data_IF_144386610104
#
_entry.id   IF_144386610104
#
_cell.length_a   1.000
_cell.length_b   1.000
_cell.length_c   1.000
_cell.angle_alpha   90.00
_cell.angle_beta   90.00
_cell.angle_gamma   90.00
#
_symmetry.space_group_name_H-M   'P 1'
#
loop_
_entity.id
_entity.type
_entity.pdbx_description
1 polymer ?
#
# COMPACT_ATOMS: atom_id res chain seq x y z
N UNK A 1 -21.78 -5.85 4.05
CA UNK A 1 -20.55 -6.22 2.87
C UNK A 1 -18.92 -5.82 3.68
N UNK A 2 -18.70 -4.55 4.21
CA UNK A 2 -17.59 -4.69 5.26
C UNK A 2 -17.84 -5.03 6.47
N UNK A 3 -18.70 -5.67 7.29
CA UNK A 3 -18.97 -6.46 8.11
C UNK A 3 -18.90 -7.98 7.81
N UNK A 4 -19.14 -8.40 6.73
CA UNK A 4 -18.91 -9.65 6.06
C UNK A 4 -17.34 -9.70 6.34
N UNK A 5 -16.81 -9.37 5.83
CA UNK A 5 -15.03 -9.56 5.50
C UNK A 5 -14.37 -9.01 6.88
N UNK A 6 -14.90 -8.96 7.86
CA UNK A 6 -14.58 -8.86 9.52
C UNK A 6 -14.92 -10.11 10.15
N UNK A 7 -16.03 -10.14 10.15
CA UNK A 7 -16.89 -11.94 10.68
C UNK A 7 -15.83 -12.92 9.49
N UNK A 8 -15.38 -12.90 8.65
CA UNK A 8 -14.26 -13.68 8.05
C UNK A 8 -12.96 -13.73 8.64
N UNK A 9 -12.47 -12.44 8.52
CA UNK A 9 -11.25 -12.61 9.52
C UNK A 9 -11.43 -12.68 10.90
N UNK A 10 -12.25 -12.73 11.40
CA UNK A 10 -12.23 -12.91 12.90
C UNK A 10 -12.89 -14.52 13.33
N UNK A 11 -13.20 -15.25 12.24
CA UNK A 11 -14.00 -16.73 12.17
C UNK A 11 -12.97 -17.50 12.82
N UNK A 12 -11.81 -17.52 12.71
CA UNK A 12 -10.96 -18.53 13.66
C UNK A 12 -10.59 -18.61 15.26
N UNK A 13 -10.77 -16.48 15.73
CA UNK A 13 -10.81 -16.50 16.88
C UNK A 13 -11.79 -16.98 17.44
N UNK A 14 -12.98 -16.74 16.97
CA UNK A 14 -14.09 -17.03 17.54
C UNK A 14 -14.05 -18.60 17.32
N UNK A 15 -13.88 -19.09 16.72
CA UNK A 15 -14.10 -20.74 16.70
C UNK A 15 -13.10 -21.14 17.61
N UNK A 16 -12.07 -20.75 17.82
CA UNK A 16 -11.28 -21.22 19.16
C UNK A 16 -11.28 -20.67 20.12
N UNK A 17 -12.33 -19.64 20.87
CA UNK A 17 -12.79 -18.72 21.68
C UNK A 17 -13.84 -19.89 22.17
N UNK A 18 -14.94 -20.05 20.78
CA UNK A 18 -15.87 -21.15 21.75
C UNK A 18 -15.97 -22.27 21.74
N UNK A 19 -14.81 -23.09 20.76
CA UNK A 19 -14.23 -24.79 21.68
C UNK A 19 -13.49 -24.43 22.81
N UNK A 20 -12.88 -23.52 23.35
CA UNK A 20 -11.77 -23.55 24.38
C UNK A 20 -10.66 -23.99 24.24
N UNK A 21 -9.86 -23.37 23.17
CA UNK A 21 -8.70 -23.96 22.74
C UNK A 21 -7.90 -22.57 22.89
N UNK A 22 -7.91 -22.45 24.04
CA UNK A 22 -7.33 -21.42 24.57
C UNK A 22 -5.42 -20.80 23.98
N UNK A 23 -5.39 -22.37 24.35
CA UNK A 23 -3.32 -22.64 23.84
C UNK A 23 -3.47 -21.71 22.38
N UNK A 24 -4.64 -22.54 21.41
CA UNK A 24 -4.29 -22.29 19.97
C UNK A 24 -5.13 -20.51 19.92
N UNK A 25 -6.21 -19.91 20.68
CA UNK A 25 -6.23 -18.49 20.72
C UNK A 25 -4.97 -17.69 21.07
N UNK A 26 -4.51 -18.16 22.50
CA UNK A 26 -3.35 -17.31 23.03
C UNK A 26 -1.82 -17.24 21.20
N UNK A 27 -2.01 -18.45 20.76
CA UNK A 27 -0.73 -18.24 20.11
C UNK A 27 -1.17 -17.58 18.74
N UNK A 28 -3.04 -17.33 18.35
CA UNK A 28 -3.21 -17.08 17.34
C UNK A 28 -2.97 -15.06 17.88
N UNK A 29 -3.81 -14.50 19.19
CA UNK A 29 -3.85 -13.41 19.27
C UNK A 29 -1.62 -13.11 19.62
N UNK A 30 -1.02 -13.70 20.09
CA UNK A 30 0.20 -13.88 20.15
C UNK A 30 1.22 -13.48 18.70
N UNK A 31 0.96 -14.32 17.87
CA UNK A 31 1.13 -13.82 16.55
C UNK A 31 0.68 -12.62 16.14
N UNK A 32 -0.74 -11.98 16.20
CA UNK A 32 -1.09 -11.06 15.48
C UNK A 32 -0.48 -9.92 16.30
N UNK A 33 0.07 -9.41 17.47
CA UNK A 33 0.45 -9.07 18.47
C UNK A 33 1.51 -8.26 18.06
N UNK A 34 2.67 -9.58 18.22
CA UNK A 34 4.23 -9.00 17.72
C UNK A 34 4.45 -8.81 15.80
N UNK A 35 3.12 -8.91 15.15
CA UNK A 35 3.22 -8.20 13.69
C UNK A 35 2.62 -6.78 13.69
N UNK A 36 1.52 -6.79 14.72
CA UNK A 36 1.24 -5.47 14.69
C UNK A 36 2.00 -4.20 15.62
N UNK A 37 2.85 -4.87 16.43
CA UNK A 37 3.53 -4.10 17.20
C UNK A 37 4.65 -3.17 16.45
N UNK A 38 4.64 -4.17 15.06
CA UNK A 38 6.14 -3.70 14.29
C UNK A 38 5.17 -2.21 13.54
N UNK A 39 3.89 -1.83 13.50
CA UNK A 39 3.10 -0.96 12.77
C UNK A 39 2.95 0.16 14.03
N UNK A 40 2.72 -0.07 15.31
CA UNK A 40 3.19 1.01 16.17
C UNK A 40 3.66 1.76 16.78
N UNK A 41 4.43 2.80 16.25
CA UNK A 41 5.05 3.49 16.84
C UNK A 41 3.82 5.40 17.22
N UNK A 42 4.43 5.86 17.80
CA UNK A 42 3.79 7.03 18.66
C UNK A 42 3.78 7.84 17.23
N UNK A 43 4.56 7.81 16.07
CA UNK A 43 4.50 8.92 14.88
C UNK A 43 3.29 8.32 14.07
N UNK A 44 3.65 7.05 13.71
CA UNK A 44 2.17 5.83 13.22
C UNK A 44 1.19 6.53 13.61
N UNK A 45 1.06 6.45 14.76
CA UNK A 45 0.06 6.83 15.59
C UNK A 45 -0.67 7.91 15.30
N UNK A 46 0.32 9.07 15.54
CA UNK A 46 -0.03 10.45 15.50
C UNK A 46 -0.39 10.55 13.90
N UNK A 47 0.06 10.16 12.91
CA UNK A 47 -0.37 10.53 11.58
C UNK A 47 -1.48 9.59 11.02
N UNK A 48 -2.11 8.46 11.66
CA UNK A 48 -3.13 7.87 11.50
C UNK A 48 -3.98 7.95 12.21
N UNK A 49 -4.20 8.61 13.04
CA UNK A 49 -5.62 8.81 14.18
C UNK A 49 -6.07 10.34 13.70
N UNK A 50 -4.76 11.49 13.03
CA UNK A 50 -5.46 12.46 12.95
C UNK A 50 -6.49 12.28 11.54
N UNK A 51 -7.06 13.66 10.98
CA UNK A 51 -8.15 13.53 10.11
C UNK A 51 -7.67 15.07 9.37
N UNK A 52 -6.32 15.10 9.25
CA UNK A 52 -5.62 16.56 8.70
C UNK A 52 -6.02 16.74 7.29
N UNK A 53 -6.17 15.45 6.45
CA UNK A 53 -5.81 15.75 5.06
C UNK A 53 -6.93 14.43 4.47
N UNK A 54 -7.47 14.63 3.06
CA UNK A 54 -7.73 13.60 2.50
C UNK A 54 -7.20 13.09 1.05
N UNK A 55 -7.20 11.68 0.87
CA UNK A 55 -6.39 11.54 -0.16
C UNK A 55 -7.17 11.74 -1.48
N UNK A 56 -8.12 12.87 -1.98
CA UNK A 56 -8.68 13.29 -3.21
C UNK A 56 -7.54 14.05 -4.13
N UNK A 57 -6.65 13.93 -3.79
CA UNK A 57 -5.56 14.76 -4.47
C UNK A 57 -6.19 15.27 -6.09
N UNK A 58 -7.02 14.34 -6.55
CA UNK A 58 -7.11 14.55 -7.72
C UNK A 58 -8.73 15.25 -8.30
N UNK A 59 -9.36 15.77 -7.21
CA UNK A 59 -10.56 16.32 -6.96
C UNK A 59 -10.34 17.82 -7.79
N UNK A 60 -11.12 18.69 -8.61
CA UNK A 60 -11.21 19.53 -9.63
C UNK A 60 -11.21 21.04 -8.37
N UNK A 61 -12.06 20.67 -7.40
CA UNK A 61 -12.31 21.66 -6.49
C UNK A 61 -11.27 22.19 -5.77
N UNK A 62 -10.54 20.93 -5.14
CA UNK A 62 -9.07 21.30 -4.30
C UNK A 62 -7.87 20.44 -4.75
N UNK A 63 -7.26 20.36 -6.02
CA UNK A 63 -6.42 19.78 -7.04
C UNK A 63 -5.27 20.40 -5.38
N UNK A 64 -4.51 18.82 -5.27
CA UNK A 64 -3.48 18.38 -3.98
C UNK A 64 -1.96 18.06 -4.55
N UNK A 65 -0.68 18.26 -3.82
CA UNK A 65 0.50 17.15 -3.82
C UNK A 65 -0.01 16.55 -2.59
N UNK A 66 0.62 15.36 -3.08
CA UNK A 66 1.14 15.05 -1.45
C UNK A 66 2.72 13.91 -1.84
N UNK A 67 3.13 13.91 -0.73
CA UNK A 67 4.46 13.69 -0.99
C UNK A 67 4.66 12.67 0.48
N UNK A 68 5.26 11.65 -0.07
CA UNK A 68 5.57 10.60 1.08
C UNK A 68 7.11 10.18 1.02
N UNK A 69 7.20 10.33 1.82
CA UNK A 69 9.02 9.85 2.29
C UNK A 69 8.89 8.46 3.22
N UNK A 70 10.04 8.32 2.55
CA UNK A 70 10.35 7.10 3.52
C UNK A 70 12.02 7.24 4.06
N UNK A 71 12.20 6.51 5.58
CA UNK A 71 13.13 6.44 6.40
C UNK A 71 13.94 5.39 6.45
N UNK A 72 14.90 5.19 5.58
CA UNK A 72 15.57 3.86 5.79
C UNK A 72 16.23 3.25 6.64
N UNK A 73 16.22 4.19 7.94
CA UNK A 73 16.14 3.44 9.52
C UNK A 73 15.06 2.48 10.02
N UNK A 74 13.63 3.48 9.67
CA UNK A 74 12.30 2.57 9.75
C UNK A 74 11.82 1.93 8.70
N UNK A 75 12.37 1.58 7.92
CA UNK A 75 11.71 1.33 6.34
C UNK A 75 10.92 0.30 6.75
N UNK A 76 11.07 -0.90 7.59
CA UNK A 76 10.27 -2.04 7.56
C UNK A 76 8.41 -1.17 8.14
N UNK A 77 8.84 -0.17 8.97
CA UNK A 77 7.70 0.46 9.48
C UNK A 77 6.77 1.16 8.76
N UNK A 78 7.92 2.25 8.26
CA UNK A 78 7.12 3.24 7.38
C UNK A 78 6.95 2.87 6.48
N UNK A 79 7.84 2.06 5.62
CA UNK A 79 7.30 1.27 4.39
C UNK A 79 5.95 0.51 3.81
N UNK A 80 5.90 0.04 5.01
CA UNK A 80 4.67 -0.64 5.09
C UNK A 80 3.42 0.22 5.40
N UNK A 81 3.57 1.22 5.77
CA UNK A 81 2.07 2.05 6.38
C UNK A 81 2.22 2.79 4.55
N UNK A 82 3.42 3.67 4.31
CA UNK A 82 3.57 4.35 3.16
C UNK A 82 2.77 3.90 1.97
N UNK A 83 2.91 2.22 1.54
CA UNK A 83 2.09 1.09 0.95
C UNK A 83 0.95 1.24 0.86
N UNK A 84 0.44 1.18 2.36
CA UNK A 84 -0.73 1.22 2.54
C UNK A 84 -1.45 2.41 2.18
N UNK A 85 -1.24 3.69 2.41
CA UNK A 85 -1.44 4.92 1.66
C UNK A 85 -1.61 5.08 0.21
N UNK A 86 -0.23 4.46 -0.60
CA UNK A 86 -0.26 4.41 -1.79
C UNK A 86 -1.45 3.56 -2.30
N UNK A 87 -1.61 2.18 -1.82
CA UNK A 87 -2.53 1.32 -2.28
C UNK A 87 -3.63 2.24 -2.55
N UNK A 88 -4.51 3.08 -1.24
CA UNK A 88 -5.70 3.38 -1.64
C UNK A 88 -5.52 4.53 -2.34
N UNK A 89 -4.42 5.96 -2.69
CA UNK A 89 -4.84 6.11 -2.87
C UNK A 89 -4.49 6.25 -4.60
N UNK A 90 -3.82 5.11 -5.38
CA UNK A 90 -3.95 4.78 -6.38
C UNK A 90 -5.62 4.16 -7.01
N UNK A 91 -6.07 3.89 -5.79
CA UNK A 91 -7.64 3.01 -6.00
C UNK A 91 -8.63 4.70 -6.41
N UNK A 92 -8.08 5.96 -5.62
CA UNK A 92 -8.48 6.70 -6.20
C UNK A 92 -8.54 7.63 -7.34
N UNK A 93 -7.28 7.63 -7.32
CA UNK A 93 -6.67 8.46 -8.43
C UNK A 93 -6.76 7.82 -10.21
N UNK A 94 -6.57 6.45 -9.85
CA UNK A 94 -6.77 5.69 -11.19
C UNK A 94 -8.62 5.82 -11.76
N UNK A 95 -9.09 6.51 -11.15
CA UNK A 95 -10.65 6.57 -11.28
C UNK A 95 -11.02 7.63 -12.65
N UNK A 96 -12.23 7.29 -13.02
CA UNK A 96 -12.73 8.02 -13.89
C UNK A 96 -13.36 9.42 -13.61
N UNK A 97 -13.24 10.44 -13.77
CA UNK A 97 -13.93 11.83 -13.60
C UNK A 97 -12.83 12.82 -12.76
N UNK A 98 -11.59 12.16 -12.53
CA UNK A 98 -10.40 12.88 -11.85
C UNK A 98 -10.23 13.93 -12.69
N UNK A 99 -9.22 14.79 -12.45
CA UNK A 99 -8.28 15.82 -13.15
C UNK A 99 -6.85 14.80 -13.56
N UNK A 100 -6.08 14.92 -14.50
CA UNK A 100 -5.11 14.33 -14.95
C UNK A 100 -3.75 14.39 -13.21
N UNK A 101 -3.46 13.39 -13.03
CA UNK A 101 -2.52 13.43 -11.94
C UNK A 101 -1.03 12.54 -12.50
N UNK A 102 -0.09 12.86 -11.71
CA UNK A 102 1.18 12.26 -11.88
C UNK A 102 1.73 11.89 -10.46
N UNK A 103 1.45 10.30 -10.64
CA UNK A 103 2.70 9.46 -9.69
C UNK A 103 4.11 9.35 -10.05
N UNK A 104 4.85 9.93 -9.38
CA UNK A 104 6.40 9.78 -9.25
C UNK A 104 6.93 8.87 -8.03
N UNK A 105 7.58 7.96 -8.53
CA UNK A 105 8.03 7.09 -7.86
C UNK A 105 9.89 7.43 -7.79
N UNK A 106 10.73 7.70 -6.96
CA UNK A 106 12.02 7.97 -7.14
C UNK A 106 13.00 6.26 -6.97
N UNK A 107 12.72 5.74 -5.72
CA UNK A 107 13.26 4.56 -5.87
C UNK A 107 11.79 3.36 -5.62
N UNK A 108 11.50 2.49 -6.51
CA UNK A 108 10.40 2.00 -6.51
C UNK A 108 10.79 0.63 -5.23
N UNK A 109 12.01 -0.01 -5.76
CA UNK A 109 12.51 -1.12 -4.76
C UNK A 109 12.24 -0.97 -3.25
N UNK A 110 12.42 0.21 -2.85
CA UNK A 110 12.22 0.74 -0.99
C UNK A 110 10.45 0.48 -1.38
N UNK A 111 9.91 0.90 -1.82
CA UNK A 111 8.11 0.34 -1.83
C UNK A 111 7.00 -0.45 -2.38
N UNK A 112 6.97 -1.48 -1.25
CA UNK A 112 6.49 -2.55 -1.78
C UNK A 112 4.95 -2.41 -2.73
N UNK A 113 4.70 -1.96 -3.69
CA UNK A 113 3.79 -1.32 -4.48
C UNK A 113 2.98 -2.58 -5.04
N UNK A 114 2.12 -3.44 -4.19
CA UNK A 114 1.55 -4.84 -4.79
C UNK A 114 0.43 -4.45 -6.10
N UNK A 115 0.08 -3.52 -6.64
CA UNK A 115 -0.67 -3.21 -7.55
C UNK A 115 0.10 -1.99 -8.76
N UNK A 116 1.10 -1.78 -8.88
CA UNK A 116 1.50 -1.13 -9.54
C UNK A 116 1.62 -1.44 -10.86
N UNK A 117 1.77 -2.71 -11.55
CA UNK A 117 1.44 -3.48 -12.95
C UNK A 117 -0.27 -3.01 -13.31
N UNK A 118 -0.97 -3.49 -12.62
CA UNK A 118 -2.44 -2.70 -12.62
C UNK A 118 -2.72 -1.60 -13.02
N UNK A 119 -1.86 -0.65 -12.27
CA UNK A 119 -2.13 1.40 -12.20
C UNK A 119 -1.41 1.17 -13.76
N UNK A 120 -0.12 1.22 -13.99
CA UNK A 120 0.65 0.92 -15.19
C UNK A 120 -0.25 0.58 -16.16
N UNK A 121 -1.01 -0.56 -16.37
CA UNK A 121 -1.80 -1.05 -17.12
C UNK A 121 -3.39 -0.12 -17.64
N UNK A 122 -3.64 0.18 -16.64
CA UNK A 122 -5.33 1.25 -16.89
C UNK A 122 -4.91 2.98 -16.51
N UNK A 123 -3.79 3.60 -16.26
CA UNK A 123 -3.44 4.81 -15.98
C UNK A 123 -3.50 5.51 -17.22
N UNK A 124 -3.18 5.47 -18.36
CA UNK A 124 -3.60 6.00 -19.63
C UNK A 124 -5.22 6.38 -19.80
N UNK A 125 -5.92 5.57 -19.33
CA UNK A 125 -7.07 5.51 -19.79
C UNK A 125 -8.29 6.41 -18.82
N UNK A 126 -7.59 6.76 -17.50
CA UNK A 126 -7.94 7.40 -16.28
C UNK A 126 -6.85 8.79 -16.32
N UNK A 127 -6.21 9.21 -17.49
CA UNK A 127 -5.23 10.31 -16.99
C UNK A 127 -4.31 10.17 -16.20
N UNK A 128 -3.63 9.09 -15.78
CA UNK A 128 -2.60 8.96 -14.68
C UNK A 128 -1.13 8.87 -15.75
N UNK A 129 -0.53 9.53 -15.26
CA UNK A 129 0.89 9.79 -15.56
C UNK A 129 1.81 8.69 -14.49
N UNK A 130 2.73 7.78 -14.89
CA UNK A 130 3.57 7.30 -13.73
C UNK A 130 4.76 7.23 -14.70
N UNK A 131 5.92 7.11 -13.94
CA UNK A 131 6.94 7.83 -13.41
C UNK A 131 7.96 7.11 -12.54
N UNK A 132 8.15 5.60 -12.54
CA UNK A 132 9.03 5.21 -11.64
C UNK A 132 10.54 5.32 -11.94
N UNK A 133 11.15 5.64 -10.87
CA UNK A 133 13.01 5.37 -10.71
C UNK A 133 13.18 4.24 -10.23
N UNK A 134 14.13 3.76 -10.06
CA UNK A 134 14.96 2.72 -9.52
C UNK A 134 16.76 2.38 -10.26
N UNK A 135 17.35 2.05 -9.44
CA UNK A 135 18.91 1.90 -10.07
C UNK A 135 19.14 0.94 -10.59
N UNK A 136 18.80 -0.13 -10.38
CA UNK A 136 19.05 -1.36 -11.28
C UNK A 136 18.16 -2.37 -11.25
N UNK A 137 18.00 -2.99 -12.09
CA UNK A 137 17.05 -4.33 -12.70
C UNK A 137 17.13 -5.23 -11.64
N UNK A 138 18.50 -6.12 -11.35
CA UNK A 138 18.24 -7.06 -9.70
C UNK A 138 17.94 -7.24 -8.88
N UNK A 139 17.87 -5.58 -8.96
CA UNK A 139 17.01 -5.00 -7.24
C UNK A 139 15.42 -5.13 -7.09
N UNK A 140 14.84 -4.62 -8.32
CA UNK A 140 13.54 -5.00 -8.98
C UNK A 140 12.84 -6.25 -9.26
N UNK A 141 14.13 -6.90 -9.63
CA UNK A 141 13.98 -8.47 -9.26
C UNK A 141 13.80 -9.01 -8.11
N UNK A 142 14.23 -8.69 -7.20
CA UNK A 142 14.17 -9.36 -5.71
C UNK A 142 12.96 -9.02 -5.02
N UNK A 143 12.34 -7.87 -5.38
CA UNK A 143 11.41 -7.42 -4.32
C UNK A 143 9.97 -7.57 -4.86
N UNK A 144 10.24 -7.97 -6.63
CA UNK A 144 8.93 -7.64 -7.09
C UNK A 144 8.95 -9.43 -7.67
N UNK A 145 9.86 -10.17 -7.91
CA UNK A 145 10.27 -11.64 -8.27
C UNK A 145 10.41 -11.16 -9.97
N UNK A 146 11.03 -12.21 -10.69
CA UNK A 146 10.98 -11.82 -12.38
C UNK A 146 9.68 -11.86 -12.98
N UNK A 147 8.85 -12.13 -12.94
CA UNK A 147 7.78 -12.34 -13.46
C UNK A 147 7.11 -11.01 -13.54
N UNK A 148 6.90 -9.65 -11.66
CA UNK A 148 6.96 -8.55 -11.70
C UNK A 148 7.18 -7.35 -12.38
N UNK A 149 8.79 -7.81 -12.19
CA UNK A 149 9.83 -7.41 -12.79
C UNK A 149 9.58 -6.87 -14.41
N UNK A 150 9.29 -8.22 -15.06
CA UNK A 150 8.91 -8.36 -16.82
C UNK A 150 7.47 -7.82 -16.63
N UNK A 151 6.60 -7.79 -15.91
CA UNK A 151 5.41 -6.78 -16.27
C UNK A 151 5.37 -5.59 -16.17
N UNK A 152 6.22 -5.15 -15.25
CA UNK A 152 6.18 -3.58 -14.52
C UNK A 152 7.15 -2.94 -15.72
N UNK A 153 8.04 -3.71 -16.67
CA UNK A 153 9.09 -3.39 -18.00
C UNK A 153 8.51 -3.19 -19.31
N UNK A 154 7.70 -4.19 -19.66
CA UNK A 154 6.57 -4.43 -20.63
C UNK A 154 5.75 -3.41 -20.57
N UNK A 155 5.43 -2.87 -19.33
CA UNK A 155 4.23 -2.19 -19.67
C UNK A 155 4.32 -0.81 -19.48
N UNK A 156 5.95 -0.60 -19.25
CA UNK A 156 5.88 0.82 -19.45
C UNK A 156 6.25 1.18 -20.91
N UNK A 157 5.91 2.79 -21.52
CA UNK A 157 5.82 3.09 -22.57
C UNK A 157 7.52 3.56 -22.94
N UNK A 158 8.23 4.10 -22.19
CA UNK A 158 9.88 4.49 -22.37
C UNK A 158 10.79 3.75 -20.85
N UNK A 159 11.55 3.41 -21.47
CA UNK A 159 12.47 2.62 -20.27
C UNK A 159 13.77 3.79 -20.58
#
# INVERSE_FOLDING_TARGET
MQDDKIASLMAPFKSAYDNKANDQLEGMVGTLRVNAARLVSPEAYWVFTGDDFDLKISDKSNPSYLVIANDPEKEQVIGSLNALVLNRLITRVNSKGNIPVSIIVDELPTLYFHKIDRLIGTARSNKVAVTLGFQELPQLEADYGKVGMQKIITTCGNI
#
